data_IF_144915602649
#
_entry.id   IF_144915602649
#
_cell.length_a   1.000
_cell.length_b   1.000
_cell.length_c   1.000
_cell.angle_alpha   90.00
_cell.angle_beta   90.00
_cell.angle_gamma   90.00
#
_symmetry.space_group_name_H-M   'P 1'
#
loop_
_entity.id
_entity.type
_entity.pdbx_description
1 polymer ?
#
# COMPACT_ATOMS: atom_id res chain seq x y z
N UNK A 1 4.36 8.67 24.94
CA UNK A 1 3.22 9.99 25.32
C UNK A 1 2.01 9.82 25.90
N UNK A 2 1.84 10.67 26.94
CA UNK A 2 0.25 10.38 27.66
C UNK A 2 -0.62 10.52 26.50
N UNK A 3 -1.48 9.37 27.29
CA UNK A 3 -3.04 9.23 26.28
C UNK A 3 -3.89 10.58 26.77
N UNK A 4 -4.47 11.39 26.22
CA UNK A 4 -5.51 12.39 26.70
C UNK A 4 -6.89 12.40 25.82
N UNK A 5 -8.04 13.03 26.44
CA UNK A 5 -9.15 13.00 25.88
C UNK A 5 -9.26 13.59 24.51
N UNK A 6 -8.20 14.23 23.58
CA UNK A 6 -7.98 14.94 22.66
C UNK A 6 -7.36 13.98 21.74
N UNK A 7 -6.30 13.10 22.34
CA UNK A 7 -5.31 11.56 21.82
C UNK A 7 -6.02 10.65 22.43
N UNK A 8 -6.73 10.10 21.93
CA UNK A 8 -7.09 8.77 23.07
C UNK A 8 -6.66 7.76 22.44
N UNK A 9 -5.61 7.21 21.64
CA UNK A 9 -4.72 6.44 21.19
C UNK A 9 -3.17 6.49 21.93
N UNK A 10 -2.60 5.27 22.08
CA UNK A 10 -1.32 5.59 22.12
C UNK A 10 -0.36 5.64 21.06
N UNK A 11 1.07 6.38 21.39
CA UNK A 11 1.51 6.92 19.42
C UNK A 11 1.64 5.74 18.77
N UNK A 12 1.69 4.29 18.88
CA UNK A 12 1.71 3.10 18.68
C UNK A 12 0.64 2.03 18.10
N UNK A 13 -0.74 3.27 18.25
CA UNK A 13 -2.09 2.66 17.80
C UNK A 13 -3.17 3.52 17.52
N UNK A 14 -2.71 3.98 16.88
CA UNK A 14 -3.31 4.78 15.96
C UNK A 14 -4.15 4.18 15.07
N UNK A 15 -5.62 3.86 15.30
CA UNK A 15 -6.09 3.47 14.52
C UNK A 15 -6.54 3.62 12.80
N UNK A 16 -5.67 4.51 12.35
CA UNK A 16 -5.56 4.94 10.98
C UNK A 16 -4.75 4.16 10.61
N UNK A 17 -3.70 3.60 11.06
CA UNK A 17 -2.78 2.89 10.83
C UNK A 17 -2.80 1.57 10.28
N UNK A 18 -3.29 1.42 8.82
CA UNK A 18 -3.07 0.22 7.93
C UNK A 18 -1.87 -0.06 7.75
N UNK A 19 -1.76 -1.31 7.86
CA UNK A 19 -0.07 -1.89 7.35
C UNK A 19 -0.72 -2.70 5.89
N UNK A 20 -0.92 -1.81 5.67
CA UNK A 20 -0.90 -2.16 3.67
C UNK A 20 0.28 -2.61 3.26
N UNK A 21 -0.09 -4.10 2.44
CA UNK A 21 0.61 -4.90 2.36
C UNK A 21 0.87 -4.70 0.37
N UNK A 22 1.64 -4.94 -0.16
CA UNK A 22 1.65 -4.69 -1.59
C UNK A 22 0.24 -6.06 -2.26
N UNK A 23 -0.09 -7.55 -1.39
CA UNK A 23 -1.34 -7.97 -1.59
C UNK A 23 -2.34 -7.38 -1.75
N UNK A 24 -2.73 -6.45 -0.45
CA UNK A 24 -4.00 -6.19 -0.06
C UNK A 24 -3.87 -4.67 -1.07
N UNK A 25 -3.25 -4.51 -1.67
CA UNK A 25 -3.23 -2.97 -2.56
C UNK A 25 -3.99 -3.65 -4.01
N UNK A 26 -3.11 -5.18 -4.37
CA UNK A 26 -3.99 -5.40 -5.40
C UNK A 26 -5.58 -6.62 -5.23
N UNK A 27 -5.75 -6.50 -4.18
CA UNK A 27 -6.68 -6.72 -4.15
C UNK A 27 -8.22 -5.80 -4.08
N UNK A 28 -7.30 -4.33 -3.54
CA UNK A 28 -8.23 -3.48 -3.16
C UNK A 28 -8.66 -2.96 -5.10
N UNK A 29 -7.38 -3.27 -5.68
CA UNK A 29 -7.64 -2.79 -6.98
C UNK A 29 -8.79 -3.66 -7.82
N UNK A 30 -8.45 -5.09 -7.39
CA UNK A 30 -9.70 -5.80 -8.01
C UNK A 30 -11.16 -5.71 -7.87
N UNK A 31 -11.17 -5.40 -6.44
CA UNK A 31 -12.37 -5.53 -6.01
C UNK A 31 -13.12 -3.94 -6.43
N UNK A 32 -12.38 -2.69 -6.34
CA UNK A 32 -12.35 -1.60 -6.80
C UNK A 32 -12.44 -1.32 -8.86
N UNK A 33 -12.47 -2.52 -9.84
CA UNK A 33 -12.63 -2.80 -10.56
C UNK A 33 -11.08 -1.80 -11.43
N UNK A 34 -10.39 -1.32 -10.72
CA UNK A 34 -8.96 -0.34 -11.33
C UNK A 34 -8.08 -1.36 -11.60
N UNK A 35 -7.83 -1.11 -13.28
CA UNK A 35 -6.40 -1.69 -13.89
C UNK A 35 -5.21 -1.44 -13.85
N UNK A 36 -4.48 -1.86 -13.12
CA UNK A 36 -3.06 -1.72 -13.11
C UNK A 36 -2.33 -1.72 -14.18
N UNK A 37 -1.94 -0.87 -14.95
CA UNK A 37 -1.05 -0.90 -15.72
C UNK A 37 0.49 -0.92 -16.05
N UNK A 38 1.12 -0.36 -14.99
CA UNK A 38 2.68 -1.46 -15.18
C UNK A 38 2.52 -1.30 -13.13
N UNK A 39 3.58 -2.10 -12.58
CA UNK A 39 4.16 -2.23 -11.66
C UNK A 39 5.66 -2.65 -11.37
N UNK A 40 5.81 -1.88 -10.51
CA UNK A 40 7.63 -1.72 -10.36
C UNK A 40 7.79 -1.98 -8.48
N UNK A 41 8.33 -3.11 -8.51
CA UNK A 41 8.71 -3.15 -6.75
C UNK A 41 10.43 -2.95 -6.65
N UNK A 42 10.75 -2.07 -5.92
CA UNK A 42 11.67 -1.99 -5.48
C UNK A 42 12.07 -2.24 -4.01
N UNK A 43 13.50 -2.90 -3.79
CA UNK A 43 14.20 -2.74 -2.34
C UNK A 43 15.55 -3.52 -2.14
N UNK A 44 16.40 -2.90 -1.34
CA UNK A 44 17.74 -2.40 -1.28
C UNK A 44 17.86 -1.98 -2.63
N UNK A 45 17.63 -0.98 -3.27
CA UNK A 45 17.95 -0.05 -4.00
C UNK A 45 18.10 -0.67 -5.36
N UNK A 46 17.29 -2.16 -5.52
CA UNK A 46 17.54 -2.93 -6.86
C UNK A 46 16.17 -3.41 -7.02
N UNK A 47 15.73 -3.67 -8.20
CA UNK A 47 14.35 -4.20 -8.89
C UNK A 47 13.99 -5.23 -8.25
N UNK A 48 13.33 -6.03 -7.45
CA UNK A 48 12.44 -6.58 -7.21
C UNK A 48 11.49 -7.64 -8.28
N UNK A 49 11.79 -8.94 -7.72
CA UNK A 49 10.66 -9.44 -9.13
C UNK A 49 10.14 -10.75 -8.55
N UNK A 50 10.60 -11.42 -7.23
CA UNK A 50 10.13 -12.61 -6.41
C UNK A 50 9.97 -11.83 -5.17
N UNK A 51 8.84 -12.62 -4.74
CA UNK A 51 8.10 -12.08 -3.30
C UNK A 51 8.33 -10.87 -2.63
N UNK A 52 7.68 -9.80 -3.55
CA UNK A 52 7.52 -8.28 -3.61
C UNK A 52 7.54 -7.93 -2.03
N UNK A 53 6.58 -8.55 -1.73
CA UNK A 53 5.85 -8.52 -0.05
C UNK A 53 6.91 -8.77 1.00
N UNK A 54 8.21 -9.83 0.64
CA UNK A 54 8.55 -9.41 2.17
C UNK A 54 9.92 -9.35 1.47
N UNK A 55 10.38 -8.52 -0.18
CA UNK A 55 11.75 -8.03 -0.14
C UNK A 55 11.40 -6.80 -0.65
N UNK A 56 10.35 -5.94 -1.19
CA UNK A 56 9.91 -4.62 -1.42
C UNK A 56 10.38 -3.87 -0.47
N UNK A 57 11.14 -2.87 -0.55
CA UNK A 57 10.82 -1.25 0.71
C UNK A 57 9.47 -0.57 -0.01
N UNK A 58 9.48 -0.29 -1.48
CA UNK A 58 8.55 0.58 -2.15
C UNK A 58 8.20 -0.11 -3.34
N UNK A 59 6.89 -0.11 -3.47
CA UNK A 59 6.00 -0.76 -4.76
C UNK A 59 5.73 0.64 -5.67
N UNK A 60 5.93 0.48 -6.31
CA UNK A 60 5.13 1.94 -7.48
C UNK A 60 4.20 1.28 -8.22
N UNK A 61 2.82 1.81 -8.78
CA UNK A 61 1.92 1.34 -9.69
C UNK A 61 1.49 2.17 -10.66
N UNK A 62 1.38 2.48 -12.21
CA UNK A 62 0.75 2.67 -12.87
C UNK A 62 -0.86 2.39 -13.28
N UNK A 63 -1.55 3.46 -12.86
CA UNK A 63 -3.30 2.98 -12.94
C UNK A 63 -3.22 3.24 -14.29
N UNK A 64 -4.44 2.25 -14.76
CA UNK A 64 -5.05 3.07 -15.89
C UNK A 64 -6.76 3.73 -15.84
N UNK A 65 -6.35 5.15 -16.45
CA UNK A 65 -7.78 6.22 -16.08
C UNK A 65 -8.88 5.43 -16.93
N UNK A 66 -10.04 4.97 -15.73
CA UNK A 66 -11.44 4.73 -16.70
C UNK A 66 -11.97 5.69 -17.38
N UNK A 67 -12.03 5.40 -18.60
CA UNK A 67 -12.46 6.31 -19.53
C UNK A 67 -13.74 6.83 -19.39
N UNK A 68 -14.43 7.27 -18.99
CA UNK A 68 -15.58 8.02 -19.00
C UNK A 68 -16.55 8.00 -20.26
N UNK A 69 -17.29 6.80 -21.25
CA UNK A 69 -17.59 7.22 -22.24
C UNK A 69 -18.65 7.78 -22.17
#
# INVERSE_FOLDING_TARGET
>A
MPVTEALPYEWYNTPNLHFLSILDFFEYCNKAQIRIEKEIFIGNNKRIKRLPNLFADIAIFVLLRGEEI
#
